data_IF_813502266379
#
_entry.id   IF_813502266379
#
_cell.length_a   1.000
_cell.length_b   1.000
_cell.length_c   1.000
_cell.angle_alpha   90.00
_cell.angle_beta   90.00
_cell.angle_gamma   90.00
#
_symmetry.space_group_name_H-M   'P 1'
#
loop_
_entity.id
_entity.type
_entity.pdbx_description
1 polymer ?
#
# COMPACT_ATOMS: atom_id res chain seq x y z
N UNK A 1 -22.94 4.64 -16.89
CA UNK A 1 -22.63 5.07 -16.50
C UNK A 1 -21.82 4.75 -14.69
N UNK A 2 -22.82 5.20 -13.49
CA UNK A 2 -22.04 5.18 -12.70
C UNK A 2 -21.69 3.80 -11.79
N UNK A 3 -22.49 2.71 -12.22
CA UNK A 3 -22.50 1.35 -11.96
C UNK A 3 -20.85 0.66 -11.93
N UNK A 4 -19.96 1.01 -13.18
CA UNK A 4 -18.45 0.93 -12.87
C UNK A 4 -18.04 1.81 -11.57
N UNK A 5 -18.43 2.54 -11.62
CA UNK A 5 -17.28 3.41 -10.48
C UNK A 5 -17.63 2.59 -9.15
N UNK A 6 -19.07 2.48 -8.89
CA UNK A 6 -19.53 1.88 -7.86
C UNK A 6 -18.52 0.71 -7.02
N UNK A 7 -18.87 -0.18 -8.79
CA UNK A 7 -17.68 -1.78 -8.43
C UNK A 7 -16.50 -0.88 -7.95
N UNK A 8 -15.49 -0.50 -8.66
CA UNK A 8 -14.18 0.38 -8.15
C UNK A 8 -14.31 0.71 -6.59
N UNK A 9 -14.91 1.13 -6.29
CA UNK A 9 -15.09 1.41 -4.87
C UNK A 9 -15.08 0.41 -4.00
N UNK A 10 -15.54 -0.61 -4.16
CA UNK A 10 -15.92 -1.97 -3.82
C UNK A 10 -14.90 -3.01 -3.79
N UNK A 11 -13.61 -2.44 -4.71
CA UNK A 11 -12.53 -3.01 -4.73
C UNK A 11 -11.34 -2.48 -3.84
N UNK A 12 -12.11 -1.73 -2.02
CA UNK A 12 -11.32 -0.99 -1.54
C UNK A 12 -10.85 -1.76 -0.50
N UNK A 13 -9.55 -1.16 0.14
CA UNK A 13 -9.69 -1.96 1.68
C UNK A 13 -9.04 -0.67 2.25
N UNK A 14 -9.74 -1.13 3.19
CA UNK A 14 -10.26 0.49 4.11
C UNK A 14 -8.87 0.87 5.40
N UNK A 15 -8.31 -0.05 5.73
CA UNK A 15 -6.99 0.04 6.65
C UNK A 15 -5.96 -0.22 5.61
N UNK A 16 -5.91 -0.11 4.39
CA UNK A 16 -4.89 -0.11 3.31
C UNK A 16 -4.96 1.76 3.18
N UNK A 17 -5.90 2.25 2.41
CA UNK A 17 -6.28 3.62 2.44
C UNK A 17 -6.02 4.56 3.41
N UNK A 18 -6.90 4.36 4.20
CA UNK A 18 -6.88 4.93 5.83
C UNK A 18 -5.26 5.03 6.27
N UNK A 19 -5.01 3.78 6.37
CA UNK A 19 -3.92 3.65 7.29
C UNK A 19 -2.32 3.60 6.60
N UNK A 20 -2.31 3.50 5.65
CA UNK A 20 -1.29 3.34 4.65
C UNK A 20 -0.77 4.57 3.64
N UNK A 21 -2.12 4.61 2.60
CA UNK A 21 -1.89 5.71 1.69
C UNK A 21 -2.23 7.15 2.34
N UNK A 22 -3.34 7.42 2.69
CA UNK A 22 -3.49 8.64 3.15
C UNK A 22 -2.36 9.21 4.05
N UNK A 23 -1.35 8.03 4.88
CA UNK A 23 -1.02 8.52 5.89
C UNK A 23 0.34 8.14 5.56
N UNK A 24 1.63 8.78 5.09
CA UNK A 24 3.07 8.39 5.04
C UNK A 24 3.45 8.31 6.19
N UNK A 25 4.77 7.28 5.88
CA UNK A 25 5.20 6.76 7.46
C UNK A 25 7.04 6.51 7.32
N UNK A 26 7.51 7.05 8.42
CA UNK A 26 9.07 7.36 8.29
C UNK A 26 9.26 5.85 8.54
N UNK A 27 8.54 4.59 8.69
CA UNK A 27 9.39 3.03 9.06
C UNK A 27 8.87 2.12 8.12
N UNK A 28 8.94 0.92 7.52
CA UNK A 28 8.73 0.21 6.97
C UNK A 28 7.93 -0.01 5.62
N UNK A 29 8.67 1.04 5.20
CA UNK A 29 8.31 1.36 3.87
C UNK A 29 8.85 1.14 2.76
N UNK A 30 9.64 -0.26 2.68
CA UNK A 30 9.66 -1.09 1.67
C UNK A 30 9.41 -2.68 2.45
N UNK A 31 8.76 -2.70 3.34
CA UNK A 31 7.80 -4.15 3.75
C UNK A 31 6.55 -3.78 2.99
N UNK A 32 6.31 -2.40 2.92
CA UNK A 32 5.04 -1.88 2.75
C UNK A 32 4.78 -2.01 0.98
N UNK A 33 5.75 -1.15 0.68
CA UNK A 33 5.64 -1.61 -1.21
C UNK A 33 5.60 -2.98 -1.27
N UNK A 34 6.28 -3.95 -0.92
CA UNK A 34 6.12 -5.20 -0.90
C UNK A 34 4.93 -6.04 -0.58
N UNK A 35 4.43 -6.37 0.71
CA UNK A 35 3.46 -6.91 0.65
C UNK A 35 2.67 -6.62 0.89
N UNK A 36 2.04 -5.17 1.04
CA UNK A 36 0.60 -4.62 1.01
C UNK A 36 0.51 -3.74 -0.56
N UNK A 37 1.27 -2.89 -0.78
CA UNK A 37 0.87 -1.82 -1.60
C UNK A 37 1.02 -2.06 -3.34
N UNK A 38 1.65 -2.71 -3.22
CA UNK A 38 2.14 -3.86 -4.81
C UNK A 38 0.95 -4.22 -5.28
N UNK A 39 0.23 -5.83 -4.62
CA UNK A 39 -0.46 -6.51 -4.67
C UNK A 39 -1.79 -6.27 -4.91
N UNK A 40 -1.92 -4.99 -3.81
CA UNK A 40 -2.80 -4.06 -3.17
C UNK A 40 -4.10 -3.53 -4.89
N UNK A 41 -2.53 -2.35 -5.30
CA UNK A 41 -2.99 -1.65 -6.44
C UNK A 41 -3.10 -2.37 -7.87
N UNK A 42 -2.46 -3.18 -7.60
CA UNK A 42 -2.24 -4.05 -9.01
C UNK A 42 -3.51 -5.16 -9.23
N UNK A 43 -3.38 -5.88 -7.93
CA UNK A 43 -4.40 -7.73 -8.07
C UNK A 43 -5.73 -6.86 -7.37
N UNK A 44 -6.20 -6.03 -6.45
CA UNK A 44 -7.64 -5.59 -5.51
C UNK A 44 -8.20 -4.53 -6.52
N UNK A 45 -7.51 -3.33 -6.80
CA UNK A 45 -7.86 -1.96 -7.25
C UNK A 45 -7.74 -2.55 -8.70
N UNK A 46 -6.65 -3.26 -9.34
CA UNK A 46 -6.59 -3.59 -10.80
C UNK A 46 -6.08 -1.90 -11.90
N UNK A 47 -5.16 -1.75 -10.74
CA UNK A 47 -4.65 -0.47 -11.78
C UNK A 47 -3.80 -1.08 -13.31
N UNK A 48 -3.42 -0.06 -13.49
CA UNK A 48 -2.80 -0.46 -14.43
C UNK A 48 -1.41 -0.18 -13.81
N UNK A 49 -0.18 -1.09 -14.14
CA UNK A 49 1.04 -0.89 -13.72
C UNK A 49 1.57 0.38 -13.70
N UNK A 50 1.52 1.55 -14.66
CA UNK A 50 1.85 2.89 -14.81
C UNK A 50 0.95 3.28 -13.56
N UNK A 51 0.27 3.49 -13.66
CA UNK A 51 -1.10 4.12 -12.17
C UNK A 51 -0.07 3.61 -11.10
N UNK A 52 -0.02 2.30 -10.73
CA UNK A 52 0.22 1.54 -9.38
C UNK A 52 1.72 2.52 -9.27
N UNK A 53 2.32 2.27 -10.18
CA UNK A 53 3.76 3.00 -9.66
C UNK A 53 3.93 4.38 -9.05
N UNK A 54 3.49 5.32 -9.83
CA UNK A 54 2.36 6.45 -9.89
C UNK A 54 2.16 6.78 -8.37
N UNK A 55 1.51 5.82 -8.06
CA UNK A 55 0.95 6.31 -6.85
C UNK A 55 2.06 6.33 -5.62
N UNK A 56 2.83 4.56 -5.78
CA UNK A 56 3.51 4.30 -5.09
C UNK A 56 4.84 5.39 -4.87
N UNK A 57 4.77 5.73 -6.17
CA UNK A 57 5.96 6.71 -6.10
C UNK A 57 5.63 8.02 -5.61
N UNK A 58 4.43 8.79 -5.47
CA UNK A 58 4.10 9.67 -5.00
C UNK A 58 4.16 9.36 -3.33
N UNK A 59 3.53 7.95 -2.81
CA UNK A 59 3.46 8.20 -1.27
C UNK A 59 4.90 8.01 -0.59
N UNK A 60 6.00 7.25 -1.93
CA UNK A 60 7.40 7.21 -1.29
C UNK A 60 8.36 8.74 -1.41
N UNK A 61 7.81 9.47 -1.76
CA UNK A 61 7.98 11.22 -2.10
C UNK A 61 7.90 11.57 -0.75
N UNK A 62 6.20 11.21 -0.43
CA UNK A 62 5.91 11.94 0.84
C UNK A 62 6.62 11.13 2.29
N UNK A 63 6.62 10.19 1.73
CA UNK A 63 7.72 9.34 3.28
C UNK A 63 8.89 9.88 3.12
N UNK A 64 9.86 10.15 2.14
CA UNK A 64 10.67 10.80 2.22
C UNK A 64 11.27 11.78 3.15
N UNK A 65 9.83 12.69 3.04
CA UNK A 65 9.70 14.53 3.50
C UNK A 65 9.73 13.74 4.94
N UNK A 66 9.33 12.96 5.82
CA UNK A 66 9.20 12.91 7.03
C UNK A 66 10.21 12.08 7.75
N UNK A 67 10.82 10.99 6.62
CA UNK A 67 12.44 10.51 6.83
C UNK A 67 13.61 10.44 5.59
N UNK A 68 13.78 10.41 5.07
CA UNK A 68 14.78 10.21 3.98
C UNK A 68 14.76 8.71 3.85
N UNK A 69 14.59 8.28 2.56
CA UNK A 69 14.15 7.54 1.94
C UNK A 69 15.89 6.30 1.90
N UNK A 70 16.28 5.62 2.67
CA UNK A 70 17.76 4.59 2.77
C UNK A 70 17.37 3.71 1.39
N UNK A 71 16.58 4.08 0.27
CA UNK A 71 16.87 2.92 -1.11
C UNK A 71 16.67 3.42 -2.18
N UNK A 72 16.51 3.01 -3.09
CA UNK A 72 16.36 3.70 -4.51
C UNK A 72 14.66 3.31 -4.50
N UNK A 73 13.68 4.25 -4.68
CA UNK A 73 12.00 3.80 -4.42
C UNK A 73 12.14 3.18 -6.45
N UNK A 74 12.58 3.64 -7.25
CA UNK A 74 12.06 3.84 -8.57
C UNK A 74 12.20 1.61 -8.88
N UNK A 75 13.81 1.31 -8.00
CA UNK A 75 13.94 -0.05 -8.08
C UNK A 75 12.87 -0.96 -7.49
N UNK A 76 12.48 -0.13 -6.19
CA UNK A 76 11.59 -1.11 -5.03
C UNK A 76 10.21 -1.18 -5.15
N UNK A 77 9.78 -0.12 -5.82
CA UNK A 77 8.66 -0.31 -6.84
C UNK A 77 8.62 -1.44 -8.12
N UNK A 78 9.36 -1.28 -9.07
CA UNK A 78 9.00 -2.17 -9.87
C UNK A 78 9.85 -3.47 -9.84
N UNK A 79 10.50 -3.51 -8.40
CA UNK A 79 10.36 -5.19 -8.12
C UNK A 79 9.39 -5.57 -7.31
N UNK A 80 8.74 -4.86 -6.44
CA UNK A 80 7.03 -5.14 -5.95
C UNK A 80 6.60 -5.74 -6.77
N UNK A 81 6.09 -4.47 -8.17
CA UNK A 81 4.92 -4.88 -8.97
C UNK A 81 5.42 -6.52 -9.73
N UNK A 82 6.92 -6.25 -10.05
CA UNK A 82 6.67 -7.91 -10.46
C UNK A 82 6.57 -8.98 -9.91
N UNK A 83 6.77 -8.75 -8.48
CA UNK A 83 6.46 -9.84 -7.87
C UNK A 83 4.81 -9.80 -7.80
N UNK A 84 4.18 -8.79 -7.56
CA UNK A 84 2.22 -8.82 -7.05
C UNK A 84 1.84 -9.13 -8.99
N UNK A 85 2.79 -9.23 -9.95
CA UNK A 85 2.12 -9.59 -11.53
C UNK A 85 1.62 -11.14 -11.21
N UNK A 86 2.77 -11.63 -9.98
CA UNK A 86 2.35 -13.50 -10.17
C UNK A 86 0.90 -13.13 -9.27
N UNK A 87 -0.10 -12.07 -9.78
CA UNK A 87 -1.33 -12.48 -9.07
C UNK A 87 -1.47 -12.82 -7.39
N UNK A 88 -0.70 -12.30 -6.59
CA UNK A 88 -1.06 -12.58 -4.84
C UNK A 88 -1.61 -11.35 -4.91
N UNK A 89 -2.32 -11.28 -3.41
CA UNK A 89 -2.75 -10.27 -2.52
C UNK A 89 -2.50 -9.96 -1.61
N UNK A 90 -2.41 -8.75 -0.78
CA UNK A 90 -2.01 -8.21 0.00
C UNK A 90 -2.11 -9.01 1.24
N UNK A 91 -1.52 -8.92 2.11
CA UNK A 91 -1.37 -9.60 3.40
C UNK A 91 -2.74 -8.95 4.12
N UNK A 92 -3.32 -10.34 5.00
CA UNK A 92 -4.57 -10.00 5.68
C UNK A 92 -4.27 -9.00 7.11
N UNK A 93 -4.88 -8.58 7.62
CA UNK A 93 -4.80 -7.59 8.96
C UNK A 93 -4.38 -9.14 9.95
N UNK A 94 -4.58 -9.66 9.70
CA UNK A 94 -4.67 -10.89 10.93
C UNK A 94 -2.94 -11.60 10.87
N UNK A 95 -2.68 -11.48 9.40
CA UNK A 95 -1.61 -12.08 9.06
C UNK A 95 -0.39 -10.87 9.50
N UNK A 96 -0.77 -10.31 9.48
CA UNK A 96 0.15 -8.62 9.56
C UNK A 96 0.59 -8.79 11.20
N UNK A 97 -0.49 -8.81 12.05
CA UNK A 97 -0.11 -8.98 13.38
C UNK A 97 0.64 -10.07 13.70
N UNK A 98 0.79 -11.17 13.10
CA UNK A 98 1.71 -12.20 13.53
C UNK A 98 3.04 -11.79 12.63
N UNK A 99 3.12 -11.01 11.80
CA UNK A 99 4.66 -10.78 11.05
C UNK A 99 4.97 -9.62 11.43
N UNK A 100 4.25 -8.52 11.19
CA UNK A 100 4.75 -7.24 11.95
C UNK A 100 3.89 -6.70 12.46
N UNK A 101 4.10 -7.28 14.16
CA UNK A 101 3.21 -6.28 15.29
C UNK A 101 3.23 -4.87 15.14
N UNK A 102 4.35 -4.35 15.05
CA UNK A 102 4.54 -2.60 14.75
C UNK A 102 3.64 -2.72 14.12
N UNK A 103 3.72 -2.91 12.74
CA UNK A 103 3.12 -1.93 11.99
C UNK A 103 1.53 -2.21 12.10
N UNK A 104 0.92 -3.41 12.46
CA UNK A 104 -0.11 -3.59 12.51
C UNK A 104 -0.63 -2.68 13.56
N UNK A 105 -0.11 -2.85 14.96
CA UNK A 105 -1.05 -1.73 15.78
C UNK A 105 -0.65 -0.45 15.31
N UNK A 106 0.18 0.02 14.52
CA UNK A 106 0.31 1.39 14.03
C UNK A 106 -0.66 1.72 13.08
N UNK A 107 -0.65 0.66 11.80
CA UNK A 107 -2.19 0.72 11.16
C UNK A 107 -3.54 0.81 11.69
N UNK A 108 -3.35 -0.17 12.67
CA UNK A 108 -4.63 0.05 14.08
C UNK A 108 -5.46 0.89 13.96
N UNK A 109 -4.44 1.80 14.93
CA UNK A 109 -4.91 3.14 15.35
C UNK A 109 -5.11 4.16 14.38
N UNK A 110 -4.40 3.70 13.52
CA UNK A 110 -4.63 4.90 12.43
C UNK A 110 -5.84 5.03 11.69
N UNK A 111 -6.30 3.90 11.29
CA UNK A 111 -7.59 3.42 11.21
C UNK A 111 -8.71 3.68 11.51
N UNK A 112 -8.56 3.10 13.31
CA UNK A 112 -9.86 3.33 14.29
C UNK A 112 -9.68 5.26 14.55
N UNK A 113 -8.46 5.84 14.86
CA UNK A 113 -8.53 7.52 14.86
C UNK A 113 -9.28 7.98 13.25
N UNK A 114 -9.44 7.61 12.12
CA UNK A 114 -10.15 8.03 11.16
C UNK A 114 -11.41 8.18 11.24
N UNK A 115 -12.01 6.70 11.79
CA UNK A 115 -13.70 6.78 11.47
C UNK A 115 -13.99 7.81 12.87
#
# INVERSE_FOLDING_TARGET
>A
MTVSKSQERTNTIKWIEKGILDQPLPDHRKYIIWRILSPYLLNVRKLPKEEAYSLMKEWLDKCDKIEKLNFNPKIKIKDGLKGAGKGYFPISMEKLKEENRQLYDLVLDRTELGN
#
